data_IF_111010706298
#
_entry.id   IF_111010706298
#
_cell.length_a   1.000
_cell.length_b   1.000
_cell.length_c   1.000
_cell.angle_alpha   90.00
_cell.angle_beta   90.00
_cell.angle_gamma   90.00
#
_symmetry.space_group_name_H-M   'P 1'
#
loop_
_entity.id
_entity.type
_entity.pdbx_description
1 polymer ?
2 non-polymer ?
3 non-polymer ?
4 water ?
#
# COMPACT_ATOMS: atom_id res chain seq x y z
N UNK A 1 -24.55 1.55 4.24
CA UNK A 1 -24.24 2.99 3.99
C UNK A 1 -22.80 3.27 4.45
N UNK A 2 -22.54 4.51 4.85
CA UNK A 2 -21.23 4.90 5.37
C UNK A 2 -21.31 4.51 6.85
N UNK A 3 -22.52 4.23 7.29
CA UNK A 3 -22.79 3.84 8.67
C UNK A 3 -22.29 2.43 8.97
N UNK A 4 -22.31 1.57 7.96
CA UNK A 4 -21.86 0.20 8.16
C UNK A 4 -20.34 0.18 8.26
N UNK A 5 -19.68 1.00 7.46
CA UNK A 5 -18.23 1.05 7.50
C UNK A 5 -17.77 1.67 8.83
N UNK A 6 -18.46 2.73 9.27
CA UNK A 6 -18.10 3.37 10.53
C UNK A 6 -18.42 2.44 11.68
N UNK A 7 -19.32 1.52 11.39
CA UNK A 7 -19.78 0.50 12.32
C UNK A 7 -18.67 -0.48 12.72
N UNK A 8 -17.75 -0.75 11.78
CA UNK A 8 -16.65 -1.69 12.01
C UNK A 8 -15.36 -0.99 12.37
N UNK A 9 -15.40 0.33 12.43
CA UNK A 9 -14.24 1.09 12.80
C UNK A 9 -14.03 0.97 14.29
N UNK A 10 -12.81 1.21 14.75
CA UNK A 10 -12.52 1.13 16.17
C UNK A 10 -13.13 2.35 16.86
N UNK A 11 -13.75 2.11 18.01
CA UNK A 11 -14.34 3.21 18.78
C UNK A 11 -13.19 3.85 19.53
N UNK A 12 -12.91 5.10 19.19
CA UNK A 12 -11.81 5.84 19.78
C UNK A 12 -12.17 6.78 20.93
N UNK A 13 -11.25 6.89 21.88
CA UNK A 13 -11.39 7.75 23.05
C UNK A 13 -10.05 8.45 23.30
N UNK A 14 -10.09 9.53 24.07
CA UNK A 14 -8.87 10.26 24.40
C UNK A 14 -7.98 9.28 25.16
N UNK A 15 -6.73 9.14 24.71
CA UNK A 15 -5.81 8.24 25.36
C UNK A 15 -5.37 7.11 24.45
N UNK A 16 -6.15 6.82 23.42
CA UNK A 16 -5.81 5.74 22.50
C UNK A 16 -4.70 6.18 21.56
N UNK A 17 -4.18 5.23 20.78
CA UNK A 17 -3.13 5.53 19.82
C UNK A 17 -2.94 4.39 18.82
N UNK A 18 -2.57 4.75 17.59
CA UNK A 18 -2.38 3.74 16.57
C UNK A 18 -2.87 4.20 15.21
N UNK A 19 -2.85 3.31 14.23
CA UNK A 19 -3.28 3.63 12.88
C UNK A 19 -4.68 4.25 12.84
N UNK A 20 -5.57 3.79 13.72
CA UNK A 20 -6.93 4.31 13.77
C UNK A 20 -6.97 5.80 14.15
N UNK A 21 -6.28 6.15 15.23
CA UNK A 21 -6.23 7.53 15.69
C UNK A 21 -5.57 8.38 14.61
N UNK A 22 -4.76 7.73 13.79
CA UNK A 22 -4.08 8.41 12.71
C UNK A 22 -5.05 8.69 11.56
N UNK A 23 -5.89 7.72 11.24
CA UNK A 23 -6.88 7.86 10.18
C UNK A 23 -7.91 8.90 10.63
N UNK A 24 -8.18 8.93 11.92
CA UNK A 24 -9.13 9.88 12.48
C UNK A 24 -8.68 11.31 12.25
N UNK A 25 -7.49 11.63 12.74
CA UNK A 25 -6.92 12.99 12.62
C UNK A 25 -6.81 13.47 11.18
N UNK A 26 -6.51 12.55 10.28
CA UNK A 26 -6.41 12.91 8.87
C UNK A 26 -7.78 13.40 8.43
N UNK A 27 -8.81 12.59 8.69
CA UNK A 27 -10.18 12.93 8.35
C UNK A 27 -10.64 14.25 8.96
N UNK A 28 -10.27 14.49 10.22
CA UNK A 28 -10.65 15.72 10.89
C UNK A 28 -10.05 16.94 10.19
N UNK A 29 -8.80 16.82 9.77
CA UNK A 29 -8.12 17.92 9.07
C UNK A 29 -8.74 18.09 7.70
N UNK A 30 -9.07 16.96 7.07
CA UNK A 30 -9.68 16.93 5.75
C UNK A 30 -11.15 17.36 5.79
N UNK A 31 -11.65 17.62 6.99
CA UNK A 31 -13.03 18.06 7.18
C UNK A 31 -13.06 19.54 7.53
N UNK A 32 -11.90 20.09 7.84
CA UNK A 32 -11.82 21.50 8.19
C UNK A 32 -11.60 21.68 9.68
N UNK A 33 -11.36 20.58 10.37
CA UNK A 33 -11.13 20.65 11.81
C UNK A 33 -9.67 20.35 12.08
N UNK A 34 -8.88 21.42 12.13
CA UNK A 34 -7.44 21.32 12.32
C UNK A 34 -7.01 20.74 13.66
N UNK A 35 -6.30 19.62 13.58
CA UNK A 35 -5.80 18.94 14.77
C UNK A 35 -4.27 18.91 14.69
N UNK A 36 -3.76 19.23 13.51
CA UNK A 36 -2.32 19.25 13.30
C UNK A 36 -1.88 18.03 12.51
N UNK A 37 -0.56 17.83 12.44
CA UNK A 37 -0.01 16.69 11.72
C UNK A 37 -0.42 15.41 12.45
N UNK A 38 -1.05 14.47 11.73
CA UNK A 38 -1.47 13.20 12.34
C UNK A 38 -0.28 12.45 12.94
N UNK A 39 -0.36 12.10 14.21
CA UNK A 39 0.72 11.38 14.88
C UNK A 39 0.27 10.02 15.38
N UNK A 40 -1.04 9.80 15.44
CA UNK A 40 -1.56 8.54 15.92
C UNK A 40 -1.86 8.51 17.41
N UNK A 41 -1.82 9.68 18.06
CA UNK A 41 -2.10 9.76 19.50
C UNK A 41 -3.25 10.71 19.79
N UNK A 42 -4.35 10.16 20.29
CA UNK A 42 -5.56 10.91 20.61
C UNK A 42 -5.39 11.76 21.86
N UNK A 43 -5.00 13.02 21.69
CA UNK A 43 -4.80 13.91 22.82
C UNK A 43 -5.94 14.90 23.04
N UNK A 44 -5.58 16.12 23.43
CA UNK A 44 -6.57 17.17 23.67
C UNK A 44 -7.00 17.90 22.40
N UNK A 45 -6.04 18.23 21.54
CA UNK A 45 -6.36 18.92 20.29
C UNK A 45 -7.37 18.10 19.51
N UNK A 46 -7.14 16.80 19.47
CA UNK A 46 -8.02 15.89 18.75
C UNK A 46 -9.38 15.80 19.44
N UNK A 47 -9.38 15.73 20.76
CA UNK A 47 -10.62 15.62 21.53
C UNK A 47 -11.55 16.83 21.33
N UNK A 48 -10.98 18.03 21.40
CA UNK A 48 -11.78 19.25 21.25
C UNK A 48 -12.36 19.43 19.87
N UNK A 49 -11.67 18.92 18.87
CA UNK A 49 -12.13 19.02 17.49
C UNK A 49 -13.22 17.97 17.22
N UNK A 50 -13.10 16.83 17.89
CA UNK A 50 -14.08 15.75 17.74
C UNK A 50 -15.39 16.24 18.31
N UNK A 51 -15.31 16.83 19.50
CA UNK A 51 -16.48 17.35 20.21
C UNK A 51 -17.19 18.39 19.38
N UNK A 52 -16.44 19.40 18.93
CA UNK A 52 -16.99 20.47 18.12
C UNK A 52 -17.62 19.88 16.86
N UNK A 53 -16.85 19.05 16.17
CA UNK A 53 -17.32 18.40 14.95
C UNK A 53 -18.64 17.70 15.19
N UNK A 54 -18.77 17.05 16.35
CA UNK A 54 -19.99 16.34 16.72
C UNK A 54 -21.14 17.31 16.97
N UNK A 55 -20.85 18.41 17.66
CA UNK A 55 -21.88 19.42 17.94
C UNK A 55 -22.34 20.06 16.62
N UNK A 56 -21.39 20.40 15.75
CA UNK A 56 -21.71 21.00 14.46
C UNK A 56 -22.59 20.08 13.62
N UNK A 57 -22.51 18.78 13.87
CA UNK A 57 -23.25 17.82 13.07
C UNK A 57 -24.41 17.07 13.73
N UNK A 58 -24.75 17.47 14.95
CA UNK A 58 -25.84 16.86 15.71
C UNK A 58 -25.62 15.38 15.98
N UNK A 59 -24.48 15.10 16.58
CA UNK A 59 -24.11 13.74 16.94
C UNK A 59 -23.97 13.83 18.45
N UNK A 60 -23.94 12.69 19.12
CA UNK A 60 -23.78 12.72 20.57
C UNK A 60 -22.38 13.26 20.85
N UNK A 61 -22.33 14.53 21.22
CA UNK A 61 -21.07 15.23 21.49
C UNK A 61 -20.44 14.97 22.85
N UNK A 62 -19.83 13.81 23.01
CA UNK A 62 -19.16 13.46 24.27
C UNK A 62 -17.68 13.16 24.08
N UNK A 63 -17.19 13.33 22.85
CA UNK A 63 -15.79 13.07 22.57
C UNK A 63 -15.49 11.65 22.09
N UNK A 64 -16.46 10.75 22.20
CA UNK A 64 -16.29 9.36 21.78
C UNK A 64 -16.54 9.21 20.27
N UNK A 65 -15.61 8.58 19.57
CA UNK A 65 -15.71 8.41 18.14
C UNK A 65 -16.20 7.02 17.75
N UNK A 66 -17.50 6.91 17.54
CA UNK A 66 -18.11 5.65 17.18
C UNK A 66 -18.67 5.65 15.77
N UNK A 67 -19.54 4.68 15.50
CA UNK A 67 -20.14 4.52 14.19
C UNK A 67 -20.57 5.83 13.53
N UNK A 68 -21.47 6.54 14.21
CA UNK A 68 -22.01 7.80 13.71
C UNK A 68 -20.99 8.88 13.43
N UNK A 69 -20.06 9.07 14.36
CA UNK A 69 -19.05 10.09 14.16
C UNK A 69 -18.15 9.68 12.98
N UNK A 70 -17.83 8.39 12.87
CA UNK A 70 -17.01 7.90 11.74
C UNK A 70 -17.72 8.13 10.41
N UNK A 71 -18.98 7.71 10.32
CA UNK A 71 -19.76 7.88 9.11
C UNK A 71 -19.84 9.34 8.68
N UNK A 72 -19.93 10.24 9.66
CA UNK A 72 -20.02 11.67 9.35
C UNK A 72 -18.72 12.13 8.71
N UNK A 73 -17.60 11.74 9.31
CA UNK A 73 -16.28 12.08 8.78
C UNK A 73 -16.13 11.54 7.35
N UNK A 74 -16.47 10.27 7.14
CA UNK A 74 -16.39 9.68 5.81
C UNK A 74 -17.30 10.43 4.86
N UNK A 75 -18.30 11.11 5.41
CA UNK A 75 -19.25 11.85 4.62
C UNK A 75 -18.84 13.29 4.31
N UNK A 76 -18.12 13.93 5.21
CA UNK A 76 -17.75 15.32 5.01
C UNK A 76 -16.34 15.60 4.48
N UNK A 77 -15.39 14.72 4.80
CA UNK A 77 -14.00 14.94 4.39
C UNK A 77 -13.84 15.19 2.89
N UNK A 78 -12.86 16.01 2.55
CA UNK A 78 -12.57 16.36 1.16
C UNK A 78 -11.24 15.72 0.77
N UNK A 79 -11.28 14.74 -0.16
CA UNK A 79 -10.12 14.00 -0.67
C UNK A 79 -9.12 14.94 -1.36
N UNK A 80 -7.89 15.03 -0.83
CA UNK A 80 -6.87 15.89 -1.41
C UNK A 80 -6.48 15.55 -2.85
N UNK A 81 -6.62 14.29 -3.23
CA UNK A 81 -6.27 13.87 -4.59
C UNK A 81 -7.18 12.73 -5.05
N UNK A 82 -8.42 13.04 -5.45
CA UNK A 82 -9.32 11.96 -5.90
C UNK A 82 -8.71 11.15 -7.04
N UNK A 83 -8.76 9.82 -6.92
CA UNK A 83 -8.14 8.97 -7.94
C UNK A 83 -8.65 9.21 -9.36
N UNK A 84 -9.76 9.95 -9.48
CA UNK A 84 -10.31 10.26 -10.79
C UNK A 84 -9.43 11.29 -11.48
N UNK A 85 -8.55 11.94 -10.72
CA UNK A 85 -7.65 12.93 -11.31
C UNK A 85 -6.55 12.20 -12.08
N UNK A 86 -6.41 10.90 -11.82
CA UNK A 86 -5.44 10.07 -12.55
C UNK A 86 -6.22 9.54 -13.75
N UNK A 87 -5.70 9.73 -14.96
CA UNK A 87 -6.40 9.25 -16.15
C UNK A 87 -6.37 7.75 -16.35
N UNK A 88 -7.44 7.23 -16.93
CA UNK A 88 -7.54 5.80 -17.23
C UNK A 88 -6.63 5.56 -18.42
N UNK A 89 -6.05 4.36 -18.53
CA UNK A 89 -5.18 4.13 -19.69
C UNK A 89 -6.10 3.87 -20.89
N UNK A 90 -5.71 4.36 -22.06
CA UNK A 90 -6.53 4.18 -23.26
C UNK A 90 -6.82 2.72 -23.59
N UNK A 91 -5.92 1.82 -23.17
CA UNK A 91 -6.09 0.40 -23.44
C UNK A 91 -5.49 -0.45 -22.33
N UNK A 92 -5.89 -1.72 -22.30
CA UNK A 92 -5.40 -2.67 -21.31
C UNK A 92 -4.22 -3.45 -21.89
N UNK A 93 -3.42 -4.06 -21.02
CA UNK A 93 -2.27 -4.86 -21.45
C UNK A 93 -1.28 -4.07 -22.29
N UNK A 94 -1.36 -2.74 -22.22
CA UNK A 94 -0.49 -1.87 -22.99
C UNK A 94 0.46 -1.05 -22.11
N UNK A 95 1.76 -1.24 -22.30
CA UNK A 95 2.75 -0.48 -21.53
C UNK A 95 2.70 0.99 -21.92
N UNK A 96 2.43 1.27 -23.19
CA UNK A 96 2.35 2.64 -23.67
C UNK A 96 1.11 3.36 -23.11
N UNK A 97 0.03 2.63 -22.94
CA UNK A 97 -1.21 3.21 -22.42
C UNK A 97 -1.04 3.48 -20.92
N UNK A 98 -0.22 2.66 -20.27
CA UNK A 98 0.04 2.76 -18.85
C UNK A 98 1.00 3.88 -18.48
N UNK A 99 1.79 4.33 -19.45
CA UNK A 99 2.78 5.37 -19.20
C UNK A 99 2.22 6.70 -18.65
N UNK A 100 1.25 7.31 -19.36
CA UNK A 100 0.71 8.57 -18.84
C UNK A 100 0.13 8.40 -17.42
N UNK A 101 -0.47 7.25 -17.16
CA UNK A 101 -1.03 6.99 -15.84
C UNK A 101 0.06 7.04 -14.78
N UNK A 102 1.15 6.30 -15.01
CA UNK A 102 2.25 6.24 -14.06
C UNK A 102 2.94 7.59 -13.88
N UNK A 103 2.85 8.45 -14.89
CA UNK A 103 3.44 9.77 -14.80
C UNK A 103 2.60 10.56 -13.78
N UNK A 104 1.28 10.49 -13.93
CA UNK A 104 0.37 11.18 -13.03
C UNK A 104 0.56 10.65 -11.61
N UNK A 105 0.74 9.34 -11.51
CA UNK A 105 0.92 8.75 -10.20
C UNK A 105 2.26 9.19 -9.60
N UNK A 106 3.28 9.38 -10.43
CA UNK A 106 4.58 9.83 -9.91
C UNK A 106 4.42 11.25 -9.35
N UNK A 107 3.70 12.09 -10.08
CA UNK A 107 3.47 13.46 -9.62
C UNK A 107 2.70 13.47 -8.30
N UNK A 108 1.80 12.51 -8.14
CA UNK A 108 0.96 12.41 -6.96
C UNK A 108 1.61 11.78 -5.74
N UNK A 109 2.45 10.77 -5.96
CA UNK A 109 3.08 10.06 -4.85
C UNK A 109 4.58 10.26 -4.76
N UNK A 110 5.20 10.71 -5.85
CA UNK A 110 6.64 10.91 -5.84
C UNK A 110 7.41 9.71 -6.37
N UNK A 111 6.77 8.56 -6.51
CA UNK A 111 7.45 7.36 -7.01
C UNK A 111 7.62 7.37 -8.52
N UNK A 112 8.86 7.16 -8.95
CA UNK A 112 9.21 7.15 -10.38
C UNK A 112 8.39 6.18 -11.20
N UNK A 113 7.85 6.68 -12.30
CA UNK A 113 7.01 5.87 -13.17
C UNK A 113 7.74 4.70 -13.83
N UNK A 114 9.04 4.82 -14.04
CA UNK A 114 9.80 3.74 -14.65
C UNK A 114 9.66 2.52 -13.74
N UNK A 115 9.74 2.79 -12.43
CA UNK A 115 9.62 1.76 -11.42
C UNK A 115 8.20 1.18 -11.40
N UNK A 116 7.20 2.05 -11.41
CA UNK A 116 5.81 1.58 -11.41
C UNK A 116 5.54 0.74 -12.65
N UNK A 117 6.19 1.12 -13.76
CA UNK A 117 6.02 0.41 -15.02
C UNK A 117 6.64 -0.97 -14.94
N UNK A 118 7.86 -1.04 -14.42
CA UNK A 118 8.55 -2.31 -14.27
C UNK A 118 7.71 -3.28 -13.43
N UNK A 119 7.17 -2.80 -12.30
CA UNK A 119 6.36 -3.63 -11.41
C UNK A 119 5.07 -4.10 -12.04
N UNK A 120 4.33 -3.20 -12.67
CA UNK A 120 3.08 -3.56 -13.32
C UNK A 120 3.33 -4.56 -14.45
N UNK A 121 4.52 -4.52 -15.03
CA UNK A 121 4.89 -5.41 -16.12
C UNK A 121 5.21 -6.82 -15.61
N UNK A 122 6.03 -6.92 -14.57
CA UNK A 122 6.40 -8.21 -13.99
C UNK A 122 5.22 -8.87 -13.32
N UNK A 123 4.34 -8.06 -12.75
CA UNK A 123 3.19 -8.58 -12.02
C UNK A 123 1.99 -9.01 -12.86
N UNK A 124 1.66 -8.25 -13.88
CA UNK A 124 0.49 -8.56 -14.69
C UNK A 124 0.67 -8.33 -16.20
N UNK A 125 1.89 -8.07 -16.63
CA UNK A 125 2.12 -7.79 -18.04
C UNK A 125 1.11 -6.74 -18.52
N UNK A 126 0.81 -5.80 -17.63
CA UNK A 126 -0.09 -4.67 -17.88
C UNK A 126 -1.59 -4.93 -18.00
N UNK A 127 -2.03 -6.10 -17.56
CA UNK A 127 -3.44 -6.44 -17.58
C UNK A 127 -3.96 -6.04 -16.19
N UNK A 128 -4.70 -4.95 -16.13
CA UNK A 128 -5.21 -4.47 -14.85
C UNK A 128 -6.45 -5.20 -14.38
N UNK A 129 -6.71 -6.34 -15.00
CA UNK A 129 -7.87 -7.14 -14.62
C UNK A 129 -7.46 -8.55 -14.24
N UNK A 130 -6.27 -8.94 -14.66
CA UNK A 130 -5.76 -10.28 -14.39
C UNK A 130 -5.90 -10.68 -12.91
N UNK A 131 -6.47 -11.87 -12.70
CA UNK A 131 -6.69 -12.43 -11.37
C UNK A 131 -5.99 -13.79 -11.27
N UNK A 132 -4.89 -13.83 -10.52
CA UNK A 132 -4.10 -15.05 -10.33
C UNK A 132 -5.00 -16.25 -10.04
N UNK A 133 -4.65 -17.39 -10.63
CA UNK A 133 -5.43 -18.61 -10.46
C UNK A 133 -5.01 -19.33 -9.18
N UNK A 134 -3.92 -18.89 -8.58
CA UNK A 134 -3.41 -19.50 -7.35
C UNK A 134 -3.62 -18.66 -6.09
N UNK A 135 -4.28 -17.51 -6.22
CA UNK A 135 -4.51 -16.64 -5.06
C UNK A 135 -5.52 -15.54 -5.34
N UNK A 136 -5.47 -14.50 -4.50
CA UNK A 136 -6.36 -13.35 -4.63
C UNK A 136 -5.76 -12.35 -5.61
N UNK A 137 -4.43 -12.24 -5.58
CA UNK A 137 -3.69 -11.31 -6.43
C UNK A 137 -4.46 -10.87 -7.67
N UNK A 138 -4.85 -9.60 -7.68
CA UNK A 138 -5.59 -9.01 -8.80
C UNK A 138 -5.06 -7.65 -9.24
N UNK A 139 -5.27 -7.34 -10.52
CA UNK A 139 -4.86 -6.07 -11.08
C UNK A 139 -3.37 -5.91 -11.39
N UNK A 140 -3.02 -4.72 -11.89
CA UNK A 140 -1.65 -4.37 -12.24
C UNK A 140 -0.58 -4.76 -11.24
N UNK A 141 -0.87 -4.55 -9.94
CA UNK A 141 0.10 -4.85 -8.91
C UNK A 141 -0.18 -6.13 -8.14
N UNK A 142 -1.14 -6.91 -8.63
CA UNK A 142 -1.51 -8.18 -8.03
C UNK A 142 -1.60 -8.08 -6.51
N UNK A 143 -2.59 -7.33 -6.04
CA UNK A 143 -2.81 -7.15 -4.62
C UNK A 143 -3.70 -8.26 -4.09
N UNK A 144 -3.32 -8.83 -2.96
CA UNK A 144 -4.12 -9.85 -2.31
C UNK A 144 -5.24 -9.10 -1.59
N UNK A 145 -6.31 -9.81 -1.25
CA UNK A 145 -7.43 -9.20 -0.54
C UNK A 145 -6.96 -8.58 0.79
N UNK A 146 -6.11 -9.31 1.50
CA UNK A 146 -5.62 -8.82 2.78
C UNK A 146 -4.88 -7.50 2.71
N UNK A 147 -3.77 -7.50 1.97
CA UNK A 147 -2.94 -6.32 1.82
C UNK A 147 -3.70 -5.15 1.19
N UNK A 148 -4.64 -5.44 0.29
CA UNK A 148 -5.44 -4.39 -0.35
C UNK A 148 -6.29 -3.67 0.68
N UNK A 149 -6.98 -4.45 1.51
CA UNK A 149 -7.85 -3.91 2.55
C UNK A 149 -7.04 -2.99 3.45
N UNK A 150 -5.86 -3.45 3.85
CA UNK A 150 -4.98 -2.67 4.72
C UNK A 150 -4.59 -1.36 4.04
N UNK A 151 -4.24 -1.45 2.77
CA UNK A 151 -3.84 -0.27 2.02
C UNK A 151 -4.98 0.73 1.87
N UNK A 152 -6.21 0.26 1.66
CA UNK A 152 -7.34 1.16 1.52
C UNK A 152 -7.58 2.00 2.78
N UNK A 153 -7.69 1.32 3.91
CA UNK A 153 -7.93 2.00 5.17
C UNK A 153 -6.83 2.97 5.59
N UNK A 154 -5.58 2.68 5.21
CA UNK A 154 -4.49 3.56 5.57
C UNK A 154 -4.09 4.66 4.60
N UNK A 155 -4.58 4.59 3.36
CA UNK A 155 -4.23 5.59 2.37
C UNK A 155 -5.43 5.99 1.52
N UNK A 156 -6.47 5.17 1.57
CA UNK A 156 -7.66 5.42 0.78
C UNK A 156 -8.23 6.82 0.77
N UNK A 157 -8.56 7.38 1.93
CA UNK A 157 -9.14 8.73 2.01
C UNK A 157 -8.36 9.75 1.22
N UNK A 158 -7.04 9.64 1.28
CA UNK A 158 -6.12 10.52 0.58
C UNK A 158 -6.54 10.64 -0.89
N UNK A 159 -7.17 9.60 -1.42
CA UNK A 159 -7.60 9.58 -2.82
C UNK A 159 -9.09 9.43 -3.04
N UNK A 160 -9.87 9.56 -1.97
CA UNK A 160 -11.31 9.47 -2.09
C UNK A 160 -11.91 8.07 -2.11
N UNK A 161 -11.29 7.15 -1.39
CA UNK A 161 -11.79 5.79 -1.33
C UNK A 161 -11.62 5.31 0.11
N UNK A 162 -12.74 5.18 0.83
CA UNK A 162 -12.70 4.75 2.23
C UNK A 162 -12.70 3.25 2.38
N UNK A 163 -13.50 2.59 1.56
CA UNK A 163 -13.60 1.15 1.64
C UNK A 163 -13.89 0.49 0.29
N UNK A 164 -13.44 -0.75 0.17
CA UNK A 164 -13.63 -1.54 -1.04
C UNK A 164 -13.83 -2.97 -0.54
N UNK A 165 -14.95 -3.21 0.18
CA UNK A 165 -15.32 -4.51 0.74
C UNK A 165 -15.10 -5.67 -0.21
N UNK A 166 -15.52 -5.49 -1.45
CA UNK A 166 -15.40 -6.50 -2.47
C UNK A 166 -13.94 -6.67 -2.91
N UNK A 167 -13.15 -5.61 -2.77
CA UNK A 167 -11.78 -5.65 -3.20
C UNK A 167 -11.81 -5.53 -4.72
N UNK A 168 -13.00 -5.20 -5.22
CA UNK A 168 -13.24 -5.07 -6.66
C UNK A 168 -12.51 -3.92 -7.35
N UNK A 169 -12.11 -2.90 -6.60
CA UNK A 169 -11.42 -1.78 -7.20
C UNK A 169 -9.98 -2.14 -7.61
N UNK A 170 -9.52 -3.31 -7.20
CA UNK A 170 -8.19 -3.76 -7.58
C UNK A 170 -8.12 -3.92 -9.10
N UNK A 171 -9.27 -3.90 -9.76
CA UNK A 171 -9.34 -4.02 -11.21
C UNK A 171 -9.23 -2.65 -11.89
N UNK A 172 -9.32 -1.58 -11.10
CA UNK A 172 -9.20 -0.22 -11.62
C UNK A 172 -7.72 0.16 -11.59
N UNK A 173 -7.12 0.41 -12.76
CA UNK A 173 -5.71 0.78 -12.85
C UNK A 173 -5.25 2.02 -12.07
N UNK A 174 -6.11 3.03 -12.01
CA UNK A 174 -5.80 4.28 -11.31
C UNK A 174 -5.57 4.05 -9.82
N UNK A 175 -6.58 3.51 -9.14
CA UNK A 175 -6.46 3.26 -7.71
C UNK A 175 -5.37 2.22 -7.38
N UNK A 176 -5.21 1.21 -8.23
CA UNK A 176 -4.19 0.19 -7.99
C UNK A 176 -2.80 0.80 -8.05
N UNK A 177 -2.57 1.69 -9.02
CA UNK A 177 -1.28 2.34 -9.17
C UNK A 177 -0.99 3.25 -7.98
N UNK A 178 -1.99 4.01 -7.55
CA UNK A 178 -1.86 4.89 -6.39
C UNK A 178 -1.46 4.05 -5.19
N UNK A 179 -2.26 3.01 -4.93
CA UNK A 179 -2.00 2.12 -3.81
C UNK A 179 -0.65 1.44 -3.98
N UNK A 180 -0.36 1.02 -5.22
CA UNK A 180 0.91 0.39 -5.52
C UNK A 180 2.07 1.31 -5.16
N UNK A 181 1.99 2.59 -5.51
CA UNK A 181 3.06 3.52 -5.18
C UNK A 181 3.19 3.74 -3.65
N UNK A 182 2.06 3.71 -2.93
CA UNK A 182 2.11 3.88 -1.49
C UNK A 182 2.83 2.69 -0.88
N UNK A 183 2.52 1.49 -1.39
CA UNK A 183 3.16 0.28 -0.88
C UNK A 183 4.67 0.38 -1.09
N UNK A 184 5.07 0.78 -2.29
CA UNK A 184 6.48 0.94 -2.64
C UNK A 184 7.17 1.96 -1.74
N UNK A 185 6.45 3.02 -1.41
CA UNK A 185 6.96 4.08 -0.53
C UNK A 185 7.31 3.51 0.85
N UNK A 186 6.37 2.78 1.44
CA UNK A 186 6.58 2.17 2.75
C UNK A 186 7.85 1.32 2.70
N UNK A 187 7.94 0.50 1.67
CA UNK A 187 9.07 -0.40 1.50
C UNK A 187 10.41 0.30 1.27
N UNK A 188 10.46 1.27 0.36
CA UNK A 188 11.73 1.95 0.13
C UNK A 188 12.14 2.71 1.38
N UNK A 189 11.14 3.08 2.18
CA UNK A 189 11.35 3.81 3.42
C UNK A 189 11.97 2.92 4.50
N UNK A 190 11.58 1.65 4.51
CA UNK A 190 12.09 0.68 5.47
C UNK A 190 13.50 0.21 5.07
N UNK A 191 13.73 0.07 3.77
CA UNK A 191 15.02 -0.40 3.29
C UNK A 191 16.17 0.60 3.26
N UNK A 192 15.91 1.85 2.89
CA UNK A 192 16.99 2.83 2.82
C UNK A 192 17.72 3.05 4.14
N UNK A 193 17.03 2.97 5.28
CA UNK A 193 17.70 3.17 6.57
C UNK A 193 18.90 2.24 6.71
N UNK A 194 18.72 1.00 6.26
CA UNK A 194 19.78 0.00 6.33
C UNK A 194 20.29 -0.34 4.93
N UNK A 195 20.95 0.63 4.28
CA UNK A 195 21.46 0.43 2.94
C UNK A 195 22.20 1.69 2.48
N UNK A 196 23.51 1.57 2.30
CA UNK A 196 24.33 2.69 1.86
C UNK A 196 24.07 2.83 0.36
N UNK A 197 22.81 3.03 0.01
CA UNK A 197 22.41 3.14 -1.38
C UNK A 197 20.90 3.40 -1.45
N UNK A 198 20.44 4.00 -2.54
CA UNK A 198 19.02 4.24 -2.70
C UNK A 198 18.47 2.90 -3.16
N UNK A 199 17.40 2.40 -2.52
CA UNK A 199 16.85 1.10 -2.95
C UNK A 199 16.63 1.05 -4.46
N UNK A 200 17.07 -0.05 -5.07
CA UNK A 200 16.93 -0.25 -6.49
C UNK A 200 15.58 -0.91 -6.76
N UNK A 201 15.24 -1.08 -8.03
CA UNK A 201 13.97 -1.72 -8.38
C UNK A 201 14.00 -3.17 -7.91
N UNK A 202 15.15 -3.81 -8.04
CA UNK A 202 15.31 -5.19 -7.61
C UNK A 202 15.16 -5.31 -6.10
N UNK A 203 15.72 -4.35 -5.37
CA UNK A 203 15.61 -4.35 -3.90
C UNK A 203 14.15 -4.23 -3.49
N UNK A 204 13.44 -3.32 -4.16
CA UNK A 204 12.03 -3.07 -3.90
C UNK A 204 11.14 -4.23 -4.35
N UNK A 205 11.59 -4.98 -5.35
CA UNK A 205 10.79 -6.11 -5.81
C UNK A 205 10.89 -7.23 -4.80
N UNK A 206 12.06 -7.37 -4.21
CA UNK A 206 12.27 -8.39 -3.19
C UNK A 206 11.34 -8.08 -2.02
N UNK A 207 11.25 -6.81 -1.65
CA UNK A 207 10.37 -6.41 -0.55
C UNK A 207 8.93 -6.68 -0.97
N UNK A 208 8.63 -6.45 -2.23
CA UNK A 208 7.28 -6.67 -2.75
C UNK A 208 6.96 -8.16 -2.79
N UNK A 209 7.98 -8.96 -3.05
CA UNK A 209 7.83 -10.40 -3.16
C UNK A 209 7.83 -11.14 -1.84
N UNK A 210 8.79 -10.83 -0.97
CA UNK A 210 8.89 -11.51 0.32
C UNK A 210 8.41 -10.69 1.52
N UNK A 211 7.97 -9.47 1.29
CA UNK A 211 7.53 -8.63 2.39
C UNK A 211 8.68 -7.70 2.73
N UNK A 212 8.38 -6.49 3.23
CA UNK A 212 9.44 -5.54 3.59
C UNK A 212 10.40 -6.07 4.66
N UNK A 213 9.84 -6.76 5.65
CA UNK A 213 10.68 -7.29 6.72
C UNK A 213 11.61 -8.38 6.21
N UNK A 214 11.05 -9.31 5.43
CA UNK A 214 11.85 -10.39 4.89
C UNK A 214 13.00 -9.86 4.04
N UNK A 215 12.69 -8.95 3.11
CA UNK A 215 13.69 -8.37 2.22
C UNK A 215 14.79 -7.59 2.95
N UNK A 216 14.40 -6.87 4.00
CA UNK A 216 15.36 -6.09 4.78
C UNK A 216 16.50 -6.96 5.30
N UNK A 217 16.17 -8.10 5.90
CA UNK A 217 17.17 -9.01 6.40
C UNK A 217 17.96 -9.58 5.23
N UNK A 218 17.25 -10.07 4.22
CA UNK A 218 17.89 -10.65 3.05
C UNK A 218 18.89 -9.72 2.37
N UNK A 219 18.45 -8.51 1.99
CA UNK A 219 19.34 -7.56 1.32
C UNK A 219 20.64 -7.29 2.08
N UNK A 220 20.73 -7.82 3.29
CA UNK A 220 21.90 -7.64 4.12
C UNK A 220 22.14 -8.90 4.95
N UNK A 221 22.43 -10.01 4.28
CA UNK A 221 22.63 -11.27 4.98
C UNK A 221 23.65 -12.22 4.35
N UNK A 222 24.89 -11.76 4.22
CA UNK A 222 25.95 -12.58 3.67
C UNK A 222 25.73 -13.08 2.25
N UNK A 223 26.53 -12.58 1.32
CA UNK A 223 26.43 -12.95 -0.09
C UNK A 223 26.47 -14.46 -0.36
N UNK A 224 27.54 -15.11 0.08
CA UNK A 224 27.70 -16.54 -0.12
C UNK A 224 27.10 -17.38 0.99
N UNK A 225 25.89 -17.05 1.40
CA UNK A 225 25.23 -17.78 2.46
C UNK A 225 24.01 -18.51 1.87
N UNK A 226 23.63 -19.62 2.50
CA UNK A 226 22.47 -20.39 2.03
C UNK A 226 21.18 -19.70 2.41
N UNK A 227 20.45 -19.22 1.40
CA UNK A 227 19.20 -18.51 1.63
C UNK A 227 18.13 -19.31 2.37
N UNK A 228 17.81 -20.50 1.88
CA UNK A 228 16.77 -21.32 2.50
C UNK A 228 16.97 -21.50 4.00
N UNK A 229 18.22 -21.40 4.45
CA UNK A 229 18.53 -21.54 5.87
C UNK A 229 17.86 -20.42 6.66
N UNK A 230 18.16 -19.19 6.27
CA UNK A 230 17.63 -18.00 6.94
C UNK A 230 16.20 -17.67 6.57
N UNK A 231 15.77 -18.09 5.38
CA UNK A 231 14.43 -17.79 4.93
C UNK A 231 13.62 -19.02 4.56
N UNK A 232 13.25 -19.81 5.57
CA UNK A 232 12.47 -21.06 5.46
C UNK A 232 11.06 -20.90 4.89
N UNK A 233 10.28 -19.95 5.42
CA UNK A 233 8.92 -19.73 4.93
C UNK A 233 8.98 -19.31 3.47
N UNK A 234 9.93 -18.42 3.16
CA UNK A 234 10.12 -17.91 1.81
C UNK A 234 10.62 -19.01 0.88
N UNK A 235 11.56 -19.81 1.38
CA UNK A 235 12.13 -20.91 0.62
C UNK A 235 11.13 -22.01 0.37
N UNK A 236 10.26 -22.27 1.34
CA UNK A 236 9.25 -23.29 1.19
C UNK A 236 8.14 -22.77 0.29
N UNK A 237 8.02 -21.45 0.19
CA UNK A 237 6.99 -20.83 -0.64
C UNK A 237 7.38 -20.72 -2.12
N UNK A 238 8.67 -20.58 -2.38
CA UNK A 238 9.16 -20.48 -3.75
C UNK A 238 10.41 -21.31 -3.88
N UNK A 239 10.25 -22.64 -3.81
CA UNK A 239 11.39 -23.57 -3.93
C UNK A 239 12.14 -23.39 -5.24
N UNK A 240 11.38 -23.12 -6.30
CA UNK A 240 11.94 -22.92 -7.63
C UNK A 240 13.05 -21.87 -7.67
N UNK A 241 13.04 -20.91 -6.74
CA UNK A 241 14.09 -19.89 -6.75
C UNK A 241 15.09 -20.02 -5.60
N UNK A 242 14.71 -20.77 -4.58
CA UNK A 242 15.59 -20.96 -3.42
C UNK A 242 16.42 -22.23 -3.51
N UNK A 243 15.99 -23.17 -4.35
CA UNK A 243 16.67 -24.45 -4.50
C UNK A 243 17.08 -24.78 -5.92
N UNK A 244 18.26 -25.37 -6.06
CA UNK A 244 18.76 -25.77 -7.37
C UNK A 244 17.94 -26.95 -7.87
N UNK A 245 18.04 -27.26 -9.15
CA UNK A 245 17.28 -28.36 -9.72
C UNK A 245 17.46 -29.70 -8.99
N UNK A 246 18.59 -29.87 -8.28
CA UNK A 246 18.84 -31.12 -7.56
C UNK A 246 18.36 -31.11 -6.10
N UNK A 247 17.74 -30.02 -5.70
CA UNK A 247 17.24 -29.92 -4.34
C UNK A 247 18.15 -29.16 -3.38
N UNK A 248 19.36 -28.84 -3.79
CA UNK A 248 20.27 -28.12 -2.91
C UNK A 248 19.95 -26.62 -2.87
N UNK A 249 20.14 -25.99 -1.70
CA UNK A 249 19.89 -24.56 -1.49
C UNK A 249 20.90 -23.63 -2.15
N UNK A 250 20.39 -22.61 -2.82
CA UNK A 250 21.23 -21.62 -3.49
C UNK A 250 21.75 -20.61 -2.50
N UNK A 251 22.82 -19.92 -2.88
CA UNK A 251 23.42 -18.88 -2.05
C UNK A 251 22.57 -17.62 -2.16
N UNK A 252 22.79 -16.67 -1.25
CA UNK A 252 22.06 -15.42 -1.26
C UNK A 252 22.26 -14.70 -2.58
N UNK A 253 23.52 -14.58 -3.00
CA UNK A 253 23.86 -13.91 -4.23
C UNK A 253 23.15 -14.54 -5.43
N UNK A 254 23.07 -15.87 -5.43
CA UNK A 254 22.42 -16.59 -6.51
C UNK A 254 20.93 -16.25 -6.56
N UNK A 255 20.31 -16.14 -5.38
CA UNK A 255 18.89 -15.79 -5.31
C UNK A 255 18.71 -14.36 -5.81
N UNK A 256 19.60 -13.47 -5.37
CA UNK A 256 19.54 -12.08 -5.79
C UNK A 256 19.70 -11.96 -7.31
N UNK A 257 20.79 -12.51 -7.82
CA UNK A 257 21.05 -12.46 -9.25
C UNK A 257 19.90 -13.04 -10.03
N UNK A 258 19.30 -14.09 -9.49
CA UNK A 258 18.16 -14.72 -10.14
C UNK A 258 17.00 -13.72 -10.19
N UNK A 259 16.75 -13.02 -9.07
CA UNK A 259 15.68 -12.05 -8.99
C UNK A 259 15.95 -10.81 -9.85
N UNK A 260 17.17 -10.28 -9.73
CA UNK A 260 17.55 -9.10 -10.51
C UNK A 260 17.34 -9.34 -12.00
N UNK A 261 17.52 -10.59 -12.42
CA UNK A 261 17.33 -10.93 -13.82
C UNK A 261 15.88 -10.96 -14.20
N UNK A 262 15.02 -11.39 -13.28
CA UNK A 262 13.58 -11.43 -13.54
C UNK A 262 13.07 -10.00 -13.71
N UNK A 263 13.63 -9.08 -12.94
CA UNK A 263 13.28 -7.67 -12.98
C UNK A 263 13.82 -7.04 -14.28
N UNK A 264 15.08 -7.33 -14.58
CA UNK A 264 15.76 -6.83 -15.76
C UNK A 264 14.94 -7.02 -17.04
N UNK A 265 14.26 -8.15 -17.13
CA UNK A 265 13.45 -8.43 -18.30
C UNK A 265 12.30 -7.43 -18.47
N UNK A 266 11.99 -6.67 -17.41
CA UNK A 266 10.87 -5.73 -17.51
C UNK A 266 11.21 -4.24 -17.40
N UNK A 267 12.49 -3.90 -17.46
CA UNK A 267 12.90 -2.51 -17.38
C UNK A 267 12.84 -1.88 -18.76
N UNK A 268 12.92 -0.55 -18.82
CA UNK A 268 12.89 0.20 -20.08
C UNK A 268 12.16 -0.55 -21.20
X LIG B 1 -21.12 7.55 17.88
X LIG C 1 -27.86 4.50 16.28
X LIG C 1 -28.78 5.06 15.27
X LIG C 1 -26.81 3.71 15.60
X LIG C 1 -28.60 3.62 17.21
X LIG C 1 -27.23 5.60 17.04
#
# INVERSE_FOLDING_TARGET
HHHHHGSIMKVLRKGDRGDEVCQLQTLLNLCGYDVGKPDGIFGNNTFNQVVKFQKDNCLDSDGIVGKNTWAELFSKYSPPIPYKTIPMPTANKSRAAATPVMNAVENATGVRSQLLLTFASIESAFDYEIKAKTSSATGWFQFLTGTWKTMIENYGMKYGVLTDPTGALRKDPRISALMGAELIKENMNILRPVLKREPTDTDLYLAHFFGPGAARRFLTTGQNELAATHFPKEAQANPSIFYNKDGSPKTIQEVYNLMDGKVAAHRK
NI NI
SO4 S O1 O2 O3 O4
#
